data_IF_863706129895
#
_entry.id   IF_863706129895
#
_cell.length_a   1.000
_cell.length_b   1.000
_cell.length_c   1.000
_cell.angle_alpha   90.00
_cell.angle_beta   90.00
_cell.angle_gamma   90.00
#
_symmetry.space_group_name_H-M   'P 1'
#
loop_
_entity.id
_entity.type
_entity.pdbx_description
1 polymer ?
#
# COMPACT_ATOMS: atom_id res chain seq x y z
N UNK A 1 15.78 16.57 -19.41
CA UNK A 1 13.92 16.21 -19.29
C UNK A 1 14.46 17.10 -17.74
N UNK A 2 13.13 17.84 -17.33
CA UNK A 2 12.79 18.44 -16.38
C UNK A 2 13.13 17.16 -15.13
N UNK A 3 13.75 17.44 -13.74
CA UNK A 3 13.80 16.08 -12.76
C UNK A 3 12.55 15.41 -12.04
N UNK A 4 12.27 14.45 -12.02
CA UNK A 4 11.02 14.05 -11.36
C UNK A 4 10.65 14.64 -9.82
N UNK A 5 9.70 14.81 -9.77
CA UNK A 5 9.34 15.03 -8.52
C UNK A 5 9.85 13.49 -7.18
N UNK A 6 10.26 13.41 -6.27
CA UNK A 6 10.97 12.69 -5.29
C UNK A 6 9.54 11.56 -4.51
N UNK A 7 9.37 10.43 -4.71
CA UNK A 7 8.51 10.09 -3.60
C UNK A 7 9.58 9.48 -2.64
N UNK A 8 9.02 9.27 -1.46
CA UNK A 8 10.02 8.66 -0.24
C UNK A 8 8.99 7.71 0.73
N UNK A 9 9.22 6.31 -0.10
CA UNK A 9 8.91 5.19 0.23
C UNK A 9 9.12 4.22 1.22
N UNK A 10 8.58 4.25 2.25
CA UNK A 10 8.35 3.42 3.73
C UNK A 10 8.34 1.77 3.12
N UNK A 11 9.11 0.92 2.69
CA UNK A 11 9.04 -0.26 2.96
C UNK A 11 8.55 -1.27 3.68
N UNK A 12 7.27 -2.34 3.46
CA UNK A 12 6.68 -3.07 4.42
C UNK A 12 6.78 -2.02 5.78
N UNK A 13 6.29 -0.91 5.84
CA UNK A 13 6.05 -0.08 7.00
C UNK A 13 5.31 -0.99 8.38
N UNK A 14 5.14 -1.88 7.62
CA UNK A 14 3.96 -2.79 9.06
C UNK A 14 4.53 -3.63 10.31
N UNK A 15 5.76 -3.19 9.46
CA UNK A 15 6.81 -3.97 10.52
C UNK A 15 8.10 -2.99 11.77
N UNK A 16 7.86 -1.63 11.24
CA UNK A 16 8.08 -0.28 12.12
C UNK A 16 7.73 -0.92 13.62
N UNK A 17 8.31 -0.12 14.82
CA UNK A 17 7.93 -0.03 15.77
C UNK A 17 6.18 1.01 16.04
N UNK A 18 6.25 1.64 15.24
CA UNK A 18 5.38 2.64 15.12
C UNK A 18 5.07 3.22 13.57
N UNK A 19 4.80 1.88 12.86
CA UNK A 19 3.57 2.04 11.46
C UNK A 19 3.26 3.20 11.57
N UNK A 20 3.46 3.84 10.15
CA UNK A 20 3.02 5.28 9.90
C UNK A 20 4.29 6.49 10.12
N UNK A 21 4.05 6.03 11.53
CA UNK A 21 4.38 7.57 12.31
C UNK A 21 6.09 7.58 12.39
N UNK A 22 7.30 6.22 12.23
CA UNK A 22 8.39 6.53 11.73
C UNK A 22 8.45 7.23 10.53
N UNK A 23 7.48 6.80 9.41
CA UNK A 23 8.18 6.92 8.17
C UNK A 23 7.37 8.15 7.84
N UNK A 24 6.54 9.38 8.89
CA UNK A 24 6.39 10.22 8.44
C UNK A 24 7.18 11.14 9.32
N UNK A 25 7.49 10.80 10.26
CA UNK A 25 9.04 11.66 11.40
C UNK A 25 10.59 11.22 10.08
N UNK A 26 10.56 10.11 9.68
CA UNK A 26 11.64 10.58 8.31
C UNK A 26 11.79 11.32 7.51
N UNK A 27 10.29 11.33 6.88
CA UNK A 27 10.07 13.02 5.64
C UNK A 27 9.39 11.21 4.89
N UNK A 28 8.97 10.00 4.62
CA UNK A 28 7.99 9.43 3.84
C UNK A 28 6.68 10.11 3.39
N UNK A 29 6.77 10.34 2.14
CA UNK A 29 5.32 10.53 1.57
C UNK A 29 4.43 9.51 0.93
N UNK A 30 5.22 8.38 1.11
CA UNK A 30 4.43 6.63 0.22
C UNK A 30 4.76 5.52 1.23
N UNK A 31 3.26 5.17 1.96
CA UNK A 31 3.40 4.16 2.94
C UNK A 31 2.58 3.10 2.45
N UNK A 32 3.84 1.66 2.37
CA UNK A 32 3.13 0.26 2.04
C UNK A 32 2.73 -0.23 3.04
N UNK A 33 1.36 -0.77 2.50
CA UNK A 33 0.95 -1.98 2.82
C UNK A 33 0.81 -3.16 2.37
N UNK A 34 1.70 -4.11 2.43
CA UNK A 34 0.96 -5.71 1.82
C UNK A 34 -0.21 -6.17 2.39
N UNK A 35 -1.21 -6.57 1.30
CA UNK A 35 -2.33 -7.14 2.07
C UNK A 35 -2.78 -8.55 1.64
N UNK A 36 -3.22 -9.21 2.49
CA UNK A 36 -3.81 -10.78 2.45
C UNK A 36 -5.51 -10.39 2.89
N UNK A 37 -6.01 -11.34 2.44
CA UNK A 37 -7.45 -11.57 3.24
C UNK A 37 -7.62 -12.58 4.05
N UNK A 38 -8.22 -12.39 5.31
CA UNK A 38 -8.06 -13.32 6.51
C UNK A 38 -9.69 -12.86 7.16
N UNK A 39 -10.38 -13.68 7.42
CA UNK A 39 -11.61 -13.57 8.24
C UNK A 39 -12.73 -12.02 7.87
N UNK A 40 -12.81 -11.75 6.41
CA UNK A 40 -13.64 -10.96 5.77
C UNK A 40 -13.08 -9.38 6.03
N UNK A 41 -11.49 -9.61 6.37
CA UNK A 41 -10.63 -8.02 6.05
C UNK A 41 -9.47 -8.26 5.66
N UNK A 42 -9.15 -7.49 5.23
CA UNK A 42 -7.74 -6.87 4.78
C UNK A 42 -6.41 -6.91 5.81
N UNK A 43 -5.39 -7.41 5.60
CA UNK A 43 -4.60 -7.91 7.11
C UNK A 43 -3.31 -7.90 6.33
N UNK A 44 -2.56 -6.74 7.14
CA UNK A 44 -0.99 -7.01 6.59
C UNK A 44 -0.04 -7.79 6.67
N UNK A 45 0.39 -8.44 5.56
CA UNK A 45 1.34 -9.56 5.77
C UNK A 45 1.84 -9.53 4.30
N UNK A 46 3.64 -9.51 4.16
CA UNK A 46 4.31 -10.01 3.23
C UNK A 46 4.13 -11.22 2.28
N UNK A 47 4.23 -11.96 3.55
CA UNK A 47 3.97 -14.23 3.07
C UNK A 47 2.40 -13.95 3.24
N UNK A 48 2.28 -14.77 2.11
CA UNK A 48 0.86 -15.78 1.43
C UNK A 48 1.17 -16.81 2.52
N UNK A 49 -0.35 -17.46 3.02
CA UNK A 49 -0.58 -18.42 3.58
C UNK A 49 0.58 -19.90 3.38
N UNK A 50 0.97 -20.30 3.75
CA UNK A 50 0.42 -21.09 5.81
C UNK A 50 1.20 -20.00 6.45
N UNK A 51 1.83 -19.13 6.28
CA UNK A 51 2.78 -18.28 7.55
C UNK A 51 1.90 -17.27 8.11
N UNK A 52 0.76 -17.60 8.40
CA UNK A 52 -0.37 -16.24 8.64
C UNK A 52 0.16 -16.20 10.08
N UNK A 53 1.15 -16.81 10.42
CA UNK A 53 1.62 -16.07 12.26
C UNK A 53 2.52 -14.67 12.04
N UNK A 54 2.59 -13.98 10.85
CA UNK A 54 3.06 -12.51 10.63
C UNK A 54 2.25 -11.59 10.01
N UNK A 55 1.33 -11.55 11.00
CA UNK A 55 0.23 -10.32 10.44
C UNK A 55 0.29 -9.43 11.49
N UNK A 56 0.52 -8.12 10.54
CA UNK A 56 0.54 -6.35 11.84
C UNK A 56 -0.03 -6.07 11.78
N UNK A 57 -1.55 -6.50 11.77
CA UNK A 57 -2.74 -5.61 12.00
C UNK A 57 -3.83 -5.62 10.58
N UNK A 58 -4.61 -4.37 10.08
CA UNK A 58 -5.49 -4.49 9.40
C UNK A 58 -5.36 -3.45 8.86
N UNK A 59 -5.42 -3.33 7.34
CA UNK A 59 -5.33 -2.01 6.43
C UNK A 59 -6.05 -0.81 7.25
N UNK A 60 -6.88 -1.13 7.21
CA UNK A 60 -7.44 0.10 7.85
C UNK A 60 -7.57 0.83 9.45
N UNK A 61 -7.28 0.09 9.88
CA UNK A 61 -6.91 0.71 11.73
C UNK A 61 -5.06 0.91 11.58
N UNK A 62 -4.08 0.24 10.99
CA UNK A 62 -3.12 0.53 10.69
C UNK A 62 -2.61 2.13 10.04
N UNK A 63 -3.34 2.09 8.94
CA UNK A 63 -3.23 3.10 7.75
C UNK A 63 -3.63 4.05 7.04
N UNK A 64 -5.26 3.05 6.73
CA UNK A 64 -6.12 4.36 5.81
C UNK A 64 -6.89 5.04 7.22
N UNK A 65 -7.40 4.83 8.43
CA UNK A 65 -7.75 5.57 9.25
C UNK A 65 -6.95 6.59 9.75
N UNK A 66 -5.54 6.64 10.20
CA UNK A 66 -5.16 7.32 10.88
C UNK A 66 -4.30 8.23 9.77
N UNK A 67 -3.72 7.68 8.16
CA UNK A 67 -3.61 8.58 7.26
C UNK A 67 -4.54 9.62 6.55
N UNK A 68 -5.88 9.22 6.96
CA UNK A 68 -7.06 10.56 6.52
C UNK A 68 -6.77 11.49 8.05
N UNK A 69 -6.60 10.73 9.02
CA UNK A 69 -6.99 11.70 9.77
C UNK A 69 -6.00 12.93 9.92
N UNK A 70 -4.39 12.26 9.91
CA UNK A 70 -3.40 13.06 9.14
C UNK A 70 -3.30 14.13 8.69
N UNK A 71 -3.95 13.90 7.38
CA UNK A 71 -4.11 14.63 5.96
C UNK A 71 -5.08 15.38 6.20
N UNK A 72 -6.03 15.50 7.17
CA UNK A 72 -7.04 16.39 7.64
C UNK A 72 -6.41 17.22 8.58
N UNK A 73 -5.33 16.96 9.45
CA UNK A 73 -4.53 18.42 10.10
C UNK A 73 -3.90 18.71 9.35
N UNK A 74 -3.13 18.45 8.11
CA UNK A 74 -2.11 18.90 7.63
C UNK A 74 -2.19 18.69 5.99
N UNK A 75 -3.55 19.60 5.23
CA UNK A 75 -3.93 19.93 4.30
C UNK A 75 -2.91 20.25 3.32
N UNK A 76 -1.40 21.14 3.30
CA UNK A 76 -0.89 20.70 2.81
C UNK A 76 0.37 20.04 2.55
N UNK A 77 -0.12 18.35 3.03
CA UNK A 77 0.91 17.58 2.68
C UNK A 77 0.13 16.58 2.26
N UNK A 78 1.25 15.70 1.01
CA UNK A 78 0.82 14.93 -0.46
C UNK A 78 1.11 13.42 0.76
N UNK A 79 0.50 12.44 0.98
CA UNK A 79 0.25 11.26 0.99
C UNK A 79 -0.21 10.37 0.10
N UNK A 80 1.21 9.09 -0.13
CA UNK A 80 0.45 8.42 -0.96
C UNK A 80 -0.23 6.81 -0.08
N UNK A 81 -1.22 6.25 0.16
CA UNK A 81 -1.33 5.03 0.57
C UNK A 81 -0.61 4.08 -0.53
N UNK A 82 0.66 3.08 -0.85
CA UNK A 82 0.71 1.57 -1.84
C UNK A 82 0.65 0.48 -1.29
N UNK A 83 -0.65 -0.28 -2.08
CA UNK A 83 -0.72 -1.73 -1.97
C UNK A 83 -0.50 -2.69 -2.41
N UNK A 84 -0.01 -2.78 -2.03
CA UNK A 84 0.60 -4.47 -2.97
C UNK A 84 -0.19 -5.79 -2.43
N UNK A 85 -0.78 -6.37 -3.18
CA UNK A 85 -1.62 -7.50 -3.59
C UNK A 85 -0.79 -8.63 -3.49
N UNK A 86 -0.36 -9.34 -2.20
CA UNK A 86 -0.11 -10.50 -1.92
C UNK A 86 -0.74 -12.26 -1.46
N UNK A 87 -2.04 -11.78 -1.87
CA UNK A 87 -3.27 -12.81 -1.65
C UNK A 87 -4.01 -12.37 -3.33
N UNK A 88 -5.03 -13.70 -3.57
CA UNK A 88 -5.65 -13.80 -4.88
C UNK A 88 -7.34 -13.54 -4.62
N UNK A 89 -7.71 -13.70 -3.70
CA UNK A 89 -8.94 -13.87 -2.93
C UNK A 89 -9.61 -12.54 -3.64
N UNK A 90 -10.79 -13.06 -4.22
CA UNK A 90 -11.54 -11.95 -5.26
C UNK A 90 -12.27 -10.98 -4.38
N UNK A 91 -12.50 -11.20 -2.89
CA UNK A 91 -13.23 -9.83 -1.77
C UNK A 91 -12.25 -9.50 -1.54
N UNK A 92 -10.82 -9.23 -1.86
CA UNK A 92 -10.11 -8.20 -1.47
C UNK A 92 -10.74 -7.05 -1.98
N UNK A 93 -11.07 -7.22 -3.41
CA UNK A 93 -11.34 -5.74 -4.40
C UNK A 93 -12.77 -4.94 -3.51
N UNK A 94 -13.75 -6.25 -3.46
CA UNK A 94 -14.79 -5.52 -2.62
C UNK A 94 -14.45 -4.45 -1.26
N UNK A 95 -13.79 -4.95 -0.64
CA UNK A 95 -13.01 -4.12 0.20
C UNK A 95 -12.66 -3.52 0.29
N UNK A 96 -11.10 -3.49 -0.32
CA UNK A 96 -10.29 -2.20 -0.36
C UNK A 96 -11.32 -1.34 -1.47
N UNK A 97 -12.15 -1.41 -2.23
CA UNK A 97 -12.86 -0.43 -2.83
C UNK A 97 -13.76 0.09 -1.74
N UNK A 98 -14.38 -0.36 -0.68
CA UNK A 98 -15.22 0.24 0.33
C UNK A 98 -14.70 1.20 1.14
N UNK A 99 -13.20 0.55 1.50
CA UNK A 99 -12.42 1.10 2.42
C UNK A 99 -11.81 2.96 1.26
N UNK A 100 -11.14 2.67 -0.06
CA UNK A 100 -10.51 3.63 -0.36
C UNK A 100 -11.52 4.73 -0.89
N UNK A 101 -12.81 4.56 -1.23
CA UNK A 101 -14.04 5.58 -1.24
C UNK A 101 -14.06 5.71 -0.08
N UNK A 102 -14.80 5.34 1.29
CA UNK A 102 -14.39 5.91 2.55
C UNK A 102 -13.71 6.78 3.19
N UNK A 103 -12.39 7.21 2.64
CA UNK A 103 -10.74 7.50 3.07
C UNK A 103 -10.74 8.06 2.18
N UNK A 104 -11.43 8.75 1.15
CA UNK A 104 -10.85 9.60 -0.41
C UNK A 104 -10.84 10.81 0.41
N UNK A 105 -9.96 11.61 0.19
CA UNK A 105 -9.60 13.25 0.51
C UNK A 105 -8.84 13.90 -0.58
N UNK A 106 -8.54 14.61 -0.61
CA UNK A 106 -7.53 15.47 -2.17
C UNK A 106 -6.46 15.55 -2.05
N UNK A 107 -5.92 15.36 -0.52
CA UNK A 107 -4.13 15.22 -0.38
C UNK A 107 -3.74 13.83 -0.14
N UNK A 108 -5.11 12.72 -0.33
CA UNK A 108 -4.60 11.35 -0.13
C UNK A 108 -4.69 10.35 -1.53
N UNK A 109 -3.58 9.86 -2.23
CA UNK A 109 -3.67 9.25 -2.92
C UNK A 109 -3.66 8.05 -2.87
N UNK A 110 -4.17 7.24 -4.17
CA UNK A 110 -4.12 5.63 -4.13
C UNK A 110 -2.74 4.89 -5.29
N UNK A 111 -1.91 4.50 -4.41
CA UNK A 111 -1.42 3.57 -6.09
C UNK A 111 -1.60 1.85 -5.15
N UNK A 112 -1.73 1.22 -6.44
CA UNK A 112 -1.53 -0.50 -6.23
C UNK A 112 -0.66 -0.97 -6.72
N UNK A 113 -0.24 -2.55 -6.94
CA UNK A 113 0.41 -3.31 -7.56
C UNK A 113 0.88 -4.71 -7.28
N UNK A 114 1.10 -5.71 -7.94
CA UNK A 114 1.26 -7.36 -8.08
C UNK A 114 2.21 -7.45 -8.53
N UNK A 115 3.14 -8.52 -8.15
CA UNK A 115 4.25 -8.92 -8.76
C UNK A 115 3.54 -10.06 -9.47
N UNK A 116 4.38 -10.13 -10.52
CA UNK A 116 3.83 -11.13 -12.33
C UNK A 116 5.17 -11.92 -12.56
N UNK A 117 6.37 -11.92 -11.61
CA UNK A 117 7.57 -13.12 -11.96
C UNK A 117 7.02 -14.31 -12.38
N UNK A 118 6.34 -14.98 -11.14
CA UNK A 118 6.59 -16.46 -10.91
C UNK A 118 4.97 -17.25 -11.55
N UNK A 119 4.52 -18.11 -11.61
CA UNK A 119 3.20 -18.95 -12.05
C UNK A 119 2.63 -18.33 -10.71
N UNK A 120 2.99 -18.62 -9.12
CA UNK A 120 2.14 -18.55 -8.28
C UNK A 120 1.66 -16.70 -7.73
N UNK A 121 2.18 -16.03 -8.55
CA UNK A 121 2.37 -14.62 -8.60
C UNK A 121 0.74 -14.50 -9.37
N UNK A 122 0.77 -14.97 -10.76
CA UNK A 122 -0.34 -14.77 -11.60
C UNK A 122 -2.05 -14.54 -11.38
N UNK A 123 -2.09 -15.59 -10.09
CA UNK A 123 -3.66 -15.10 -9.76
C UNK A 123 -4.24 -14.13 -8.72
N UNK A 124 -2.89 -13.43 -8.01
CA UNK A 124 -3.31 -12.00 -7.55
C UNK A 124 -2.93 -11.08 -8.21
N UNK A 125 -2.22 -10.74 -9.19
CA UNK A 125 -1.83 -9.94 -10.29
C UNK A 125 -3.10 -9.92 -11.05
N UNK A 126 -3.92 -11.22 -11.57
CA UNK A 126 -5.08 -10.84 -11.96
C UNK A 126 -6.10 -10.23 -11.47
N UNK A 127 -6.18 -10.96 -10.05
CA UNK A 127 -6.95 -9.71 -9.08
C UNK A 127 -6.85 -8.43 -8.82
N UNK A 128 -5.80 -7.67 -8.59
CA UNK A 128 -5.12 -6.91 -8.90
C UNK A 128 -5.43 -5.85 -9.87
N UNK A 129 -5.28 -6.32 -11.31
CA UNK A 129 -5.65 -5.74 -12.46
C UNK A 129 -7.24 -5.69 -12.53
N UNK A 130 -7.73 -6.41 -11.81
CA UNK A 130 -9.31 -6.60 -12.44
C UNK A 130 -9.80 -4.86 -11.50
N UNK A 131 -9.31 -4.94 -10.39
CA UNK A 131 -9.90 -4.02 -10.06
C UNK A 131 -9.29 -2.28 -9.92
N UNK A 132 -8.01 -2.37 -10.90
CA UNK A 132 -7.48 -1.04 -10.90
C UNK A 132 -8.22 -0.83 -12.50
N UNK A 133 -8.13 -1.83 -13.46
CA UNK A 133 -9.24 -1.50 -14.59
C UNK A 133 -10.41 -1.07 -14.26
N UNK A 134 -11.59 -1.81 -13.13
CA UNK A 134 -12.80 -1.31 -13.02
C UNK A 134 -12.51 -0.06 -12.36
N UNK A 135 -11.78 0.41 -11.42
CA UNK A 135 -11.64 1.64 -10.41
C UNK A 135 -10.66 2.77 -10.72
N UNK A 136 -9.61 2.80 -11.42
CA UNK A 136 -8.81 3.54 -12.16
C UNK A 136 -9.49 5.26 -11.87
N UNK A 137 -9.70 5.27 -12.90
CA UNK A 137 -10.70 6.70 -12.92
C UNK A 137 -11.57 7.13 -11.90
N UNK A 138 -12.44 6.21 -10.93
CA UNK A 138 -13.25 6.74 -10.00
C UNK A 138 -12.43 7.17 -9.06
N UNK A 139 -10.88 6.12 -8.30
CA UNK A 139 -10.21 6.81 -6.96
C UNK A 139 -9.36 6.66 -7.65
N UNK A 140 -9.11 7.62 -8.73
CA UNK A 140 -7.78 7.83 -9.53
C UNK A 140 -6.53 7.59 -9.02
N UNK A 141 -6.71 5.65 -8.79
CA UNK A 141 -5.85 4.92 -8.82
C UNK A 141 -4.48 5.01 -10.14
N UNK A 142 -3.32 4.98 -9.53
CA UNK A 142 -2.12 4.90 -10.14
C UNK A 142 -1.80 3.37 -10.11
N UNK A 143 -1.00 2.61 -11.36
CA UNK A 143 -0.48 1.53 -10.85
C UNK A 143 1.08 1.58 -10.48
N UNK A 144 1.89 1.15 -9.88
CA UNK A 144 3.00 1.51 -9.09
C UNK A 144 4.15 1.46 -10.23
N UNK A 145 4.11 0.25 -10.93
CA UNK A 145 5.53 -0.29 -11.75
C UNK A 145 5.20 0.59 -12.52
N UNK A 146 4.62 1.55 -12.83
CA UNK A 146 4.17 2.10 -14.64
C UNK A 146 3.87 3.25 -14.29
N UNK A 147 2.74 3.54 -14.31
CA UNK A 147 2.30 4.84 -14.33
C UNK A 147 2.76 5.89 -13.35
N UNK A 148 3.04 5.23 -11.93
CA UNK A 148 3.67 6.01 -11.26
C UNK A 148 5.24 6.58 -11.01
N UNK A 149 6.18 5.36 -11.54
CA UNK A 149 7.34 5.28 -11.76
C UNK A 149 7.44 6.18 -13.08
N UNK A 150 6.74 6.48 -13.61
CA UNK A 150 6.73 7.48 -14.80
C UNK A 150 6.83 9.20 -14.47
N UNK A 151 6.32 9.25 -14.07
CA UNK A 151 5.68 10.81 -12.80
C UNK A 151 6.29 11.07 -12.16
N UNK A 152 6.88 10.09 -11.09
CA UNK A 152 8.04 10.29 -9.93
C UNK A 152 9.06 9.71 -9.70
N UNK A 153 10.14 9.84 -9.13
CA UNK A 153 11.77 9.24 -8.83
C UNK A 153 11.40 8.30 -7.19
N UNK A 154 10.55 7.40 -7.49
CA UNK A 154 11.04 6.08 -6.68
C UNK A 154 11.74 5.62 -5.31
N UNK A 155 11.65 6.38 -4.31
CA UNK A 155 13.41 6.26 -3.34
C UNK A 155 12.37 5.33 -2.47
N UNK A 156 12.90 4.20 -2.63
CA UNK A 156 12.41 3.07 -1.24
C UNK A 156 13.47 3.41 -0.02
N UNK A 157 13.03 3.38 1.45
CA UNK A 157 13.42 3.42 2.45
C UNK A 157 13.15 2.31 3.23
N UNK A 158 13.87 1.41 3.97
CA UNK A 158 13.43 0.16 4.80
C UNK A 158 13.91 0.95 6.12
N UNK A 159 12.85 0.99 7.25
CA UNK A 159 12.68 1.87 8.50
C UNK A 159 12.78 0.24 9.68
N UNK A 160 12.38 -0.35 9.04
CA UNK A 160 12.34 -1.61 10.50
C UNK A 160 13.46 -1.94 10.35
N UNK A 161 14.28 -2.66 11.62
CA UNK A 161 15.07 -3.30 11.99
C UNK A 161 15.36 -4.53 11.07
N UNK A 162 17.12 -4.38 10.70
CA UNK A 162 17.74 -5.73 9.82
C UNK A 162 17.17 -6.84 9.93
N UNK A 163 17.03 -7.13 11.70
CA UNK A 163 16.95 -8.74 12.39
C UNK A 163 15.50 -9.29 11.96
N UNK A 164 14.60 -8.38 11.46
CA UNK A 164 13.07 -9.22 10.90
C UNK A 164 13.56 -10.57 9.74
N UNK A 165 14.82 -10.15 9.10
CA UNK A 165 14.75 -11.55 7.99
C UNK A 165 15.41 -12.76 8.30
N UNK A 166 15.87 -12.80 9.23
CA UNK A 166 16.93 -14.49 9.57
C UNK A 166 15.94 -15.73 9.51
N UNK A 167 15.26 -15.78 8.88
CA UNK A 167 14.26 -16.88 8.33
C UNK A 167 14.21 -17.39 7.21
#
# INVERSE_FOLDING_TARGET
MPQKPTLLHSHNDYWCKRPLWDAIDYGCNMIEGDIIYIDKKLVLSHSWRPFSWMCYGELENTYLRPIHQYCIENPQKEIWMYVEYKDSNEKINEILYALFRQYTISNLHYTISAQNEKWYHKKRYKTAMKFYEKYKEELQLTWKTTELAEQYEIKKVDLFPESIWHF
#
